data_IF_187342129030
#
_entry.id   IF_187342129030
#
_cell.length_a   1.000
_cell.length_b   1.000
_cell.length_c   1.000
_cell.angle_alpha   90.00
_cell.angle_beta   90.00
_cell.angle_gamma   90.00
#
_symmetry.space_group_name_H-M   'P 1'
#
loop_
_entity.id
_entity.type
_entity.pdbx_description
1 polymer ?
#
# COMPACT_ATOMS: atom_id res chain seq x y z
N UNK A 1 31.17 -16.45 -21.75
CA UNK A 1 29.79 -15.45 -22.12
C UNK A 1 28.98 -16.86 -21.67
N UNK A 2 28.50 -17.01 -20.85
CA UNK A 2 27.49 -18.51 -20.46
C UNK A 2 26.25 -18.25 -21.68
N UNK A 3 25.90 -19.63 -22.05
CA UNK A 3 24.92 -19.76 -22.38
C UNK A 3 23.88 -19.34 -22.08
N UNK A 4 23.05 -18.66 -21.94
CA UNK A 4 21.48 -17.94 -21.89
C UNK A 4 20.57 -19.42 -21.84
N UNK A 5 20.60 -20.11 -21.52
CA UNK A 5 19.73 -21.71 -21.00
C UNK A 5 18.18 -20.80 -21.59
N UNK A 6 17.96 -20.89 -22.93
CA UNK A 6 16.62 -20.81 -23.64
C UNK A 6 16.10 -22.41 -22.77
N UNK A 7 15.77 -22.37 -21.89
CA UNK A 7 15.28 -23.64 -21.16
C UNK A 7 13.80 -23.86 -21.02
N UNK A 8 13.47 -22.47 -21.35
CA UNK A 8 11.49 -22.55 -21.78
C UNK A 8 11.34 -22.11 -22.54
N UNK A 9 10.33 -23.39 -23.31
CA UNK A 9 9.33 -22.92 -24.11
C UNK A 9 8.67 -21.77 -24.10
N UNK A 10 9.01 -21.02 -24.57
CA UNK A 10 8.09 -19.28 -24.74
C UNK A 10 7.27 -19.77 -25.55
N UNK A 11 5.52 -19.07 -25.51
CA UNK A 11 4.83 -19.10 -26.64
C UNK A 11 5.26 -18.37 -27.90
N UNK A 12 4.94 -18.57 -28.65
CA UNK A 12 4.82 -17.73 -29.97
C UNK A 12 4.82 -16.92 -30.17
N UNK A 13 5.72 -15.65 -30.74
CA UNK A 13 5.62 -14.53 -30.55
C UNK A 13 4.84 -14.06 -31.75
N UNK A 14 4.24 -14.43 -32.82
CA UNK A 14 3.07 -14.21 -33.52
C UNK A 14 1.87 -14.86 -32.59
N UNK A 15 1.83 -15.18 -31.67
CA UNK A 15 0.58 -15.20 -31.19
C UNK A 15 0.51 -13.92 -29.69
N UNK A 16 1.39 -14.08 -28.61
CA UNK A 16 1.91 -13.17 -27.75
C UNK A 16 3.22 -12.29 -27.71
N UNK A 17 3.33 -11.26 -28.83
CA UNK A 17 4.53 -10.78 -28.26
C UNK A 17 5.13 -9.72 -27.19
N UNK A 18 4.26 -9.59 -25.50
CA UNK A 18 4.88 -9.24 -24.64
C UNK A 18 4.15 -10.37 -23.72
N UNK A 19 5.20 -10.81 -22.56
CA UNK A 19 4.68 -11.81 -21.69
C UNK A 19 4.69 -11.55 -20.50
N UNK A 20 4.77 -11.95 -19.61
CA UNK A 20 4.30 -11.28 -18.40
C UNK A 20 4.49 -13.04 -17.58
N UNK A 21 5.55 -12.56 -16.40
CA UNK A 21 5.69 -13.63 -15.58
C UNK A 21 4.58 -14.81 -15.37
N UNK A 22 3.50 -14.28 -15.11
CA UNK A 22 1.93 -14.77 -14.90
C UNK A 22 1.67 -15.81 -16.26
N UNK A 23 2.06 -15.67 -16.74
CA UNK A 23 1.74 -16.02 -18.31
C UNK A 23 2.61 -17.59 -18.39
N UNK A 24 3.60 -17.59 -18.10
CA UNK A 24 4.88 -19.00 -17.88
C UNK A 24 4.56 -19.81 -16.70
N UNK A 25 4.36 -20.99 -17.16
CA UNK A 25 4.19 -22.04 -15.61
C UNK A 25 5.59 -21.32 -14.45
N UNK A 26 6.69 -22.03 -15.45
CA UNK A 26 7.93 -21.99 -14.43
C UNK A 26 7.83 -20.68 -13.60
N UNK A 27 8.10 -19.11 -14.27
CA UNK A 27 7.70 -17.96 -13.67
C UNK A 27 6.85 -17.79 -12.78
N UNK A 28 5.81 -18.08 -13.25
CA UNK A 28 4.21 -17.90 -12.68
C UNK A 28 4.56 -18.24 -10.68
N UNK A 29 4.94 -19.30 -10.67
CA UNK A 29 5.67 -19.61 -8.91
C UNK A 29 6.32 -18.85 -8.06
N UNK A 30 7.30 -18.42 -8.92
CA UNK A 30 8.17 -17.13 -8.63
C UNK A 30 7.59 -16.25 -7.93
N UNK A 31 7.24 -15.53 -9.24
CA UNK A 31 6.74 -14.34 -9.25
C UNK A 31 5.02 -14.01 -8.29
N UNK A 32 4.73 -15.02 -7.98
CA UNK A 32 3.35 -14.83 -7.13
C UNK A 32 4.11 -14.69 -5.37
N UNK A 33 5.44 -15.91 -5.07
CA UNK A 33 5.65 -15.87 -4.04
C UNK A 33 6.32 -14.28 -3.76
N UNK A 34 7.37 -13.41 -4.99
CA UNK A 34 7.92 -12.32 -4.93
C UNK A 34 6.80 -11.25 -4.69
N UNK A 35 5.42 -11.63 -5.48
CA UNK A 35 4.51 -10.76 -5.12
C UNK A 35 3.51 -10.72 -3.91
N UNK A 36 3.59 -11.97 -2.80
CA UNK A 36 2.95 -11.93 -1.81
C UNK A 36 3.89 -11.23 -0.42
N UNK A 37 5.50 -11.57 -1.04
CA UNK A 37 6.41 -10.90 -0.10
C UNK A 37 6.10 -9.65 0.04
N UNK A 38 5.76 -8.98 -1.48
CA UNK A 38 5.74 -7.43 -1.74
C UNK A 38 4.72 -6.66 -1.40
N UNK A 39 3.68 -7.81 -1.08
CA UNK A 39 2.18 -7.46 -0.01
C UNK A 39 2.67 -7.39 0.98
N UNK A 40 3.70 -7.81 1.65
CA UNK A 40 3.81 -7.48 3.13
C UNK A 40 4.77 -6.56 3.15
N UNK A 41 5.54 -5.79 2.67
CA UNK A 41 5.95 -4.71 2.56
C UNK A 41 5.00 -3.15 2.14
N UNK A 42 3.64 -3.77 1.87
CA UNK A 42 3.11 -2.59 1.56
C UNK A 42 2.63 -2.00 2.94
N UNK A 43 2.65 -0.38 2.87
CA UNK A 43 2.40 0.61 4.23
C UNK A 43 0.92 -0.26 4.98
N UNK A 44 -0.23 -0.59 4.15
CA UNK A 44 -1.19 -0.91 5.10
C UNK A 44 -1.06 -2.20 5.60
N UNK A 45 -0.20 -2.95 4.77
CA UNK A 45 -0.12 -4.08 5.49
C UNK A 45 0.25 -4.36 6.57
N UNK A 46 1.63 -3.27 6.48
CA UNK A 46 2.90 -3.31 7.64
C UNK A 46 2.25 -2.38 8.65
N UNK A 47 1.07 -1.57 8.91
CA UNK A 47 0.41 -1.09 9.88
C UNK A 47 -0.58 -1.71 10.12
N UNK A 48 -1.24 -3.01 9.72
CA UNK A 48 -2.05 -3.94 10.10
C UNK A 48 -1.17 -4.88 11.40
N UNK A 49 -0.21 -5.17 10.43
CA UNK A 49 0.58 -5.95 11.50
C UNK A 49 1.36 -5.75 12.82
N UNK A 50 1.24 -4.55 12.60
CA UNK A 50 1.74 -3.81 13.79
C UNK A 50 0.96 -3.95 14.73
N UNK A 51 -0.43 -3.15 14.35
CA UNK A 51 -1.53 -3.18 15.25
C UNK A 51 -1.80 -4.32 16.13
N UNK A 52 -1.90 -5.30 15.23
CA UNK A 52 -2.14 -6.91 15.64
C UNK A 52 -1.24 -6.67 16.54
N UNK A 53 0.09 -6.74 16.59
CA UNK A 53 1.35 -7.31 16.91
C UNK A 53 1.38 -6.73 18.46
N UNK A 54 0.98 -5.09 18.16
CA UNK A 54 0.97 -4.03 19.64
C UNK A 54 -0.24 -4.97 21.13
N UNK A 55 -1.65 -4.97 20.07
CA UNK A 55 -2.64 -5.67 20.54
C UNK A 55 -2.14 -6.79 21.39
N UNK A 56 -1.74 -7.88 21.08
CA UNK A 56 -1.22 -9.09 21.56
C UNK A 56 0.02 -8.94 22.19
N UNK A 57 1.16 -7.61 22.42
CA UNK A 57 2.56 -7.79 23.12
C UNK A 57 1.91 -6.96 24.47
N UNK A 58 1.01 -5.79 24.01
CA UNK A 58 0.69 -4.12 25.01
C UNK A 58 2.67 -4.03 24.97
N UNK A 59 3.81 -4.21 24.24
CA UNK A 59 5.13 -3.94 24.06
C UNK A 59 5.09 -3.19 22.68
N UNK A 60 5.55 -1.75 22.66
CA UNK A 60 6.01 -0.97 21.41
C UNK A 60 6.96 -1.29 20.82
N UNK A 61 8.35 -1.06 22.23
CA UNK A 61 9.49 -2.37 21.39
C UNK A 61 9.92 -3.30 20.55
N UNK A 62 8.42 -4.22 20.86
CA UNK A 62 8.53 -5.49 20.70
C UNK A 62 7.62 -5.44 18.93
N UNK A 63 7.03 -5.01 18.85
CA UNK A 63 6.20 -4.89 18.00
C UNK A 63 6.56 -3.77 16.56
N UNK A 64 7.55 -2.51 17.06
CA UNK A 64 8.52 -2.16 15.86
C UNK A 64 9.76 -3.00 15.59
N UNK A 65 9.49 -3.91 16.54
CA UNK A 65 11.03 -4.88 16.12
C UNK A 65 10.68 -5.67 15.02
N UNK A 66 9.77 -6.78 15.26
CA UNK A 66 9.35 -7.74 14.81
C UNK A 66 8.73 -7.35 13.17
N UNK A 67 7.89 -5.87 13.63
CA UNK A 67 7.25 -5.39 11.73
C UNK A 67 8.16 -4.96 11.12
N UNK A 68 9.18 -4.42 11.41
CA UNK A 68 10.56 -3.88 11.51
C UNK A 68 11.56 -5.04 10.04
N UNK A 69 12.10 -5.86 11.14
CA UNK A 69 12.34 -7.20 10.88
C UNK A 69 11.47 -7.90 9.55
N UNK A 70 10.07 -8.43 10.05
CA UNK A 70 9.10 -9.18 8.77
C UNK A 70 9.32 -8.21 7.44
N UNK A 71 9.03 -6.82 7.50
CA UNK A 71 9.62 -5.50 6.11
C UNK A 71 10.86 -5.49 5.31
N UNK A 72 11.67 -6.03 6.42
CA UNK A 72 12.96 -6.29 5.82
C UNK A 72 12.94 -7.34 4.74
N UNK A 73 13.06 -8.71 5.53
CA UNK A 73 13.07 -9.80 5.30
C UNK A 73 11.82 -10.14 4.15
N UNK A 74 10.90 -9.40 3.81
CA UNK A 74 9.55 -9.55 2.92
C UNK A 74 10.32 -8.42 1.87
N UNK A 75 11.19 -7.73 2.18
CA UNK A 75 11.32 -6.45 1.08
C UNK A 75 12.63 -7.47 0.42
N UNK A 76 13.77 -8.15 0.72
CA UNK A 76 14.66 -8.82 0.60
C UNK A 76 14.05 -9.85 -0.58
N UNK A 77 13.45 -10.85 -0.10
CA UNK A 77 12.17 -11.77 -0.67
C UNK A 77 11.51 -11.81 -1.55
N UNK A 78 10.99 -10.24 -2.07
CA UNK A 78 10.22 -9.95 -2.64
C UNK A 78 10.83 -9.69 -4.13
N UNK A 79 12.06 -8.55 -3.87
CA UNK A 79 13.00 -8.42 -4.52
C UNK A 79 13.92 -9.51 -5.46
N UNK A 80 14.26 -10.91 -4.32
CA UNK A 80 15.18 -11.72 -4.90
C UNK A 80 14.19 -12.24 -6.06
N UNK A 81 12.65 -12.80 -5.14
CA UNK A 81 11.38 -13.34 -6.15
C UNK A 81 11.51 -13.07 -7.79
N UNK A 82 10.85 -11.54 -7.70
CA UNK A 82 10.80 -10.94 -8.75
C UNK A 82 11.84 -10.75 -9.73
N UNK A 83 12.82 -10.59 -9.80
CA UNK A 83 14.07 -10.64 -10.39
C UNK A 83 14.42 -11.56 -10.66
N UNK A 84 13.97 -13.26 -10.03
CA UNK A 84 14.14 -14.83 -10.66
C UNK A 84 13.05 -14.82 -11.59
N UNK A 85 11.77 -14.43 -11.30
CA UNK A 85 10.84 -14.80 -12.56
C UNK A 85 11.16 -13.98 -13.97
N UNK A 86 11.36 -12.43 -13.48
CA UNK A 86 11.90 -12.02 -15.02
C UNK A 86 12.97 -12.59 -15.83
N UNK A 87 14.23 -13.12 -15.16
CA UNK A 87 15.20 -14.15 -15.88
C UNK A 87 14.46 -14.88 -17.01
N UNK A 88 13.29 -15.58 -16.47
CA UNK A 88 12.74 -16.73 -17.65
C UNK A 88 12.42 -15.52 -18.95
N UNK A 89 12.22 -14.83 -18.84
CA UNK A 89 11.69 -13.89 -19.90
C UNK A 89 12.55 -12.55 -20.59
N UNK A 90 13.17 -13.19 -22.01
CA UNK A 90 13.83 -12.16 -22.93
C UNK A 90 13.34 -10.74 -22.10
N UNK A 91 14.36 -10.03 -21.91
CA UNK A 91 14.26 -8.31 -21.50
C UNK A 91 13.34 -7.41 -23.15
N UNK A 92 13.60 -7.61 -24.51
CA UNK A 92 12.89 -7.54 -25.07
C UNK A 92 11.13 -7.94 -25.76
N UNK A 93 11.01 -8.45 -24.64
CA UNK A 93 9.55 -9.35 -24.39
C UNK A 93 9.01 -9.09 -23.19
N UNK A 94 9.25 -8.00 -21.87
CA UNK A 94 8.67 -8.42 -21.15
C UNK A 94 7.54 -7.18 -21.17
N UNK A 95 6.43 -7.93 -20.44
CA UNK A 95 5.37 -6.91 -20.10
C UNK A 95 5.07 -6.41 -19.07
N UNK A 96 5.88 -5.31 -18.36
CA UNK A 96 5.98 -4.95 -17.26
C UNK A 96 4.54 -3.75 -16.86
N UNK A 97 3.63 -3.87 -17.23
CA UNK A 97 2.15 -3.34 -17.35
C UNK A 97 1.17 -4.42 -17.41
N UNK A 98 1.42 -6.08 -17.92
CA UNK A 98 0.67 -6.87 -17.20
C UNK A 98 0.42 -7.43 -16.11
N UNK A 99 -0.39 -7.99 -16.15
CA UNK A 99 -1.23 -7.79 -14.29
C UNK A 99 -2.26 -7.15 -14.27
N UNK A 100 -2.87 -6.94 -14.58
CA UNK A 100 -4.12 -5.53 -13.59
C UNK A 100 -5.08 -6.70 -12.70
N UNK A 101 -5.62 -7.52 -13.13
CA UNK A 101 -6.04 -8.26 -12.44
C UNK A 101 -5.36 -8.25 -10.99
N UNK A 102 -4.02 -8.91 -10.75
CA UNK A 102 -2.91 -8.78 -9.68
C UNK A 102 -3.13 -7.50 -9.05
N UNK A 103 -3.29 -6.39 -9.75
CA UNK A 103 -2.92 -4.90 -8.88
C UNK A 103 -4.45 -4.77 -8.68
N UNK A 104 -5.49 -4.94 -9.01
CA UNK A 104 -6.77 -4.82 -8.23
C UNK A 104 -6.73 -5.74 -7.09
N UNK A 105 -6.48 -7.17 -7.12
CA UNK A 105 -6.11 -7.84 -5.83
C UNK A 105 -5.30 -7.02 -4.58
N UNK A 106 -4.02 -6.38 -5.12
CA UNK A 106 -3.40 -5.99 -4.49
C UNK A 106 -3.87 -4.85 -3.64
N UNK A 107 -4.85 -4.04 -3.81
CA UNK A 107 -5.33 -2.95 -3.66
C UNK A 107 -6.80 -3.40 -2.55
N UNK A 108 -7.40 -4.51 -3.49
CA UNK A 108 -8.45 -4.62 -1.78
C UNK A 108 -7.77 -5.50 -0.71
N UNK A 109 -6.33 -6.33 -0.81
CA UNK A 109 -5.57 -6.69 0.53
C UNK A 109 -5.30 -5.36 1.06
N UNK A 110 -4.90 -4.28 0.26
CA UNK A 110 -3.93 -3.20 1.16
C UNK A 110 -5.36 -2.34 1.70
N UNK A 111 -7.05 -2.21 1.34
CA UNK A 111 -8.15 -2.23 2.06
C UNK A 111 -8.18 -2.60 3.08
N UNK A 112 -8.49 -4.25 2.71
CA UNK A 112 -8.75 -5.29 3.76
C UNK A 112 -7.75 -4.66 5.37
N UNK A 113 -6.55 -4.70 4.64
CA UNK A 113 -5.28 -4.39 5.95
C UNK A 113 -5.62 -2.96 6.82
N UNK A 114 -6.27 -1.97 5.82
CA UNK A 114 -6.60 -0.82 6.87
C UNK A 114 -7.99 -0.98 7.41
N UNK A 115 -8.92 -1.43 6.84
CA UNK A 115 -10.06 -1.96 8.02
C UNK A 115 -9.27 -2.86 9.05
N UNK A 116 -8.40 -4.03 9.03
CA UNK A 116 -8.03 -4.89 9.95
C UNK A 116 -7.46 -3.86 11.11
N UNK A 117 -6.47 -2.74 10.34
CA UNK A 117 -5.84 -1.81 11.44
C UNK A 117 -6.89 -1.32 12.34
N UNK A 118 -7.64 -0.26 11.42
CA UNK A 118 -9.14 -0.19 12.19
C UNK A 118 -10.04 -0.63 13.74
N UNK A 119 -9.70 -1.93 13.18
CA UNK A 119 -10.44 -3.20 14.01
C UNK A 119 -9.53 -3.24 15.46
N UNK A 120 -8.67 -3.12 15.05
CA UNK A 120 -7.52 -3.61 15.90
C UNK A 120 -7.23 -2.09 16.88
N UNK A 121 -7.47 -1.22 16.55
CA UNK A 121 -7.53 -0.16 17.23
C UNK A 121 -8.48 0.32 18.40
N UNK A 122 -9.68 -0.46 17.55
CA UNK A 122 -11.13 -0.18 18.30
C UNK A 122 -10.84 -1.19 19.86
N UNK A 123 -10.59 -2.21 19.11
CA UNK A 123 -10.28 -3.44 20.04
C UNK A 123 -9.39 -3.46 21.59
N UNK A 124 -8.29 -2.40 21.01
CA UNK A 124 -7.55 -2.08 22.04
C UNK A 124 -8.16 -0.71 23.25
N UNK A 125 -8.61 0.02 22.29
CA UNK A 125 -9.36 1.00 22.98
C UNK A 125 -10.10 0.53 24.20
N UNK A 126 -10.74 -0.46 23.34
CA UNK A 126 -12.09 -1.00 24.48
C UNK A 126 -11.33 -1.40 25.35
N UNK A 127 -10.13 -2.00 25.77
CA UNK A 127 -9.02 -3.01 26.86
C UNK A 127 -8.35 -1.74 27.60
N UNK A 128 -7.59 -0.33 26.77
CA UNK A 128 -7.22 0.40 27.15
C UNK A 128 -7.83 1.81 26.60
N UNK A 129 -8.12 2.78 27.47
CA UNK A 129 -9.25 3.55 26.37
C UNK A 129 -7.71 4.76 26.34
N UNK A 130 -7.68 5.03 25.05
CA UNK A 130 -6.78 6.04 24.56
C UNK A 130 -7.26 7.25 24.60
N UNK A 131 -6.51 8.78 25.10
CA UNK A 131 -6.96 9.97 25.50
C UNK A 131 -7.51 10.53 23.66
N UNK A 132 -8.93 10.70 24.16
CA UNK A 132 -9.87 11.64 22.79
C UNK A 132 -9.40 12.25 21.99
N UNK A 133 -8.34 13.45 22.29
CA UNK A 133 -7.44 13.84 20.91
C UNK A 133 -6.53 13.00 20.63
N UNK A 134 -6.18 11.46 20.87
CA UNK A 134 -5.31 10.79 19.89
C UNK A 134 -6.17 10.60 18.96
N UNK A 135 -7.37 9.87 19.36
CA UNK A 135 -8.93 9.44 18.76
C UNK A 135 -9.03 10.27 17.60
N UNK A 136 -9.23 11.70 17.68
CA UNK A 136 -9.44 12.97 17.09
C UNK A 136 -8.43 13.04 16.19
N UNK A 137 -7.52 13.47 16.75
CA UNK A 137 -6.07 13.44 15.73
C UNK A 137 -6.53 12.34 14.46
N UNK A 138 -6.22 11.08 14.89
CA UNK A 138 -6.15 9.86 14.07
C UNK A 138 -7.35 9.59 13.23
N UNK A 139 -8.36 10.48 13.63
CA UNK A 139 -9.56 10.41 12.79
C UNK A 139 -9.11 11.48 11.33
N UNK A 140 -8.50 12.64 12.04
CA UNK A 140 -8.12 13.79 11.16
C UNK A 140 -7.43 13.84 10.01
N UNK A 141 -6.12 13.19 10.37
CA UNK A 141 -5.17 11.98 9.62
C UNK A 141 -5.85 11.45 8.53
N UNK A 142 -6.54 10.37 8.60
CA UNK A 142 -8.15 9.62 8.04
C UNK A 142 -8.50 10.57 6.84
N UNK A 143 -9.06 11.69 7.44
CA UNK A 143 -9.73 12.76 6.79
C UNK A 143 -8.47 13.42 5.79
N UNK A 144 -7.61 13.57 5.89
CA UNK A 144 -6.47 14.21 5.34
C UNK A 144 -5.73 13.26 4.11
N UNK A 145 -6.00 11.91 4.47
CA UNK A 145 -5.95 10.94 3.17
C UNK A 145 -6.39 10.99 2.30
N UNK A 146 -7.96 10.61 2.96
CA UNK A 146 -9.14 10.88 1.79
C UNK A 146 -8.66 12.01 1.10
N UNK A 147 -8.46 13.28 1.61
CA UNK A 147 -8.53 14.38 1.11
C UNK A 147 -7.44 14.24 -0.03
N UNK A 148 -6.29 14.03 0.26
CA UNK A 148 -5.22 13.81 -1.00
C UNK A 148 -5.67 12.42 -1.93
N UNK A 149 -6.38 11.39 -1.63
CA UNK A 149 -6.92 10.68 -2.13
C UNK A 149 -7.99 11.21 -3.12
N UNK A 150 -8.16 11.88 -2.87
CA UNK A 150 -9.88 12.16 -3.98
C UNK A 150 -9.23 13.97 -4.90
N UNK A 151 -8.15 14.31 -4.32
CA UNK A 151 -7.43 14.94 -5.08
C UNK A 151 -6.65 14.19 -6.24
N UNK A 152 -5.93 13.10 -5.89
CA UNK A 152 -5.33 12.29 -6.80
C UNK A 152 -6.33 11.69 -7.84
N UNK A 153 -7.53 10.98 -7.28
CA UNK A 153 -8.65 10.38 -7.96
C UNK A 153 -8.78 11.45 -9.25
N UNK A 154 -9.05 13.00 -8.90
CA UNK A 154 -9.35 14.17 -9.79
C UNK A 154 -8.45 14.31 -10.61
N UNK A 155 -7.03 14.30 -10.28
CA UNK A 155 -6.05 14.16 -11.53
C UNK A 155 -6.08 12.98 -12.27
N UNK A 156 -6.13 11.97 -11.55
CA UNK A 156 -6.31 10.96 -12.61
C UNK A 156 -7.44 10.34 -13.63
N UNK A 157 -8.54 11.00 -13.08
CA UNK A 157 -9.35 11.02 -14.19
C UNK A 157 -9.40 12.37 -15.09
N UNK A 158 -9.14 13.29 -15.14
CA UNK A 158 -8.80 14.17 -15.77
C UNK A 158 -7.68 14.21 -16.69
N UNK A 159 -6.89 13.30 -16.51
CA UNK A 159 -5.62 12.69 -16.99
C UNK A 159 -6.09 11.55 -18.04
N UNK A 160 -7.15 10.77 -18.01
CA UNK A 160 -7.96 9.96 -18.66
C UNK A 160 -6.84 8.59 -18.57
N UNK A 161 -6.55 8.42 -17.03
CA UNK A 161 -5.87 7.46 -16.83
C UNK A 161 -6.17 5.79 -17.10
N UNK A 162 -6.06 4.64 -17.21
CA UNK A 162 -6.49 3.45 -17.14
C UNK A 162 -8.06 3.26 -16.39
N UNK A 163 -8.46 2.44 -16.30
CA UNK A 163 -10.22 1.85 -15.64
C UNK A 163 -9.20 1.09 -14.62
N UNK A 164 -8.65 0.70 -14.45
CA UNK A 164 -7.80 0.05 -13.34
C UNK A 164 -6.82 0.62 -12.34
N UNK A 165 -6.65 1.65 -13.31
CA UNK A 165 -5.84 2.63 -12.00
C UNK A 165 -7.10 3.79 -11.08
N UNK A 166 -7.98 3.89 -11.85
CA UNK A 166 -9.37 4.58 -11.20
C UNK A 166 -9.74 3.55 -10.47
N UNK A 167 -10.03 2.53 -10.06
CA UNK A 167 -10.95 1.12 -9.66
C UNK A 167 -9.66 0.94 -8.31
N UNK A 168 -8.50 1.26 -8.70
CA UNK A 168 -8.13 0.89 -7.19
C UNK A 168 -7.72 2.08 -6.49
N UNK A 169 -7.96 2.86 -6.81
CA UNK A 169 -7.94 4.05 -6.51
C UNK A 169 -9.05 4.77 -5.46
N UNK A 170 -10.79 4.41 -6.11
CA UNK A 170 -11.65 3.78 -5.23
C UNK A 170 -11.84 3.29 -3.97
N UNK A 171 -11.24 2.01 -4.30
CA UNK A 171 -11.18 0.67 -3.65
C UNK A 171 -10.56 1.33 -2.13
N UNK A 172 -9.45 2.08 -2.52
CA UNK A 172 -8.45 3.14 -0.89
C UNK A 172 -9.51 3.85 -0.37
N UNK A 173 -9.56 4.54 -1.53
CA UNK A 173 -10.42 5.78 -0.75
C UNK A 173 -11.81 5.37 0.32
N UNK A 174 -12.72 4.43 -0.53
CA UNK A 174 -13.27 3.50 0.00
C UNK A 174 -13.07 3.24 1.79
N UNK A 175 -11.93 2.02 1.47
CA UNK A 175 -11.45 2.04 2.89
C UNK A 175 -11.36 2.41 3.64
N UNK A 176 -10.21 3.85 3.24
CA UNK A 176 -9.89 4.91 4.62
C UNK A 176 -11.25 5.83 4.65
N UNK A 177 -12.40 5.71 4.04
CA UNK A 177 -13.26 6.68 4.63
C UNK A 177 -14.22 5.86 5.49
N UNK A 178 -14.30 4.43 5.01
CA UNK A 178 -15.11 2.93 6.10
C UNK A 178 -14.03 3.28 7.58
N UNK A 179 -12.70 3.04 7.49
CA UNK A 179 -12.00 3.12 8.78
C UNK A 179 -11.94 4.57 9.42
N UNK A 180 -11.91 5.82 8.83
CA UNK A 180 -12.07 6.82 9.78
C UNK A 180 -13.10 7.05 10.23
N UNK A 181 -14.35 6.60 9.74
CA UNK A 181 -15.80 6.78 10.22
C UNK A 181 -15.89 6.15 11.12
N UNK A 182 -15.29 4.50 11.20
CA UNK A 182 -15.82 3.25 12.25
C UNK A 182 -15.22 3.75 13.72
N UNK A 183 -13.63 4.60 12.98
CA UNK A 183 -12.89 4.99 14.30
C UNK A 183 -13.39 5.84 15.31
N UNK A 184 -14.09 6.98 13.92
CA UNK A 184 -15.08 8.52 14.88
C UNK A 184 -15.98 7.87 16.07
N UNK A 185 -17.14 6.92 15.28
CA UNK A 185 -18.16 6.51 15.66
C UNK A 185 -17.88 5.71 16.54
N UNK A 186 -17.34 5.07 16.79
CA UNK A 186 -17.26 4.08 17.78
C UNK A 186 -16.18 4.31 19.17
N UNK A 187 -14.94 5.26 18.44
CA UNK A 187 -13.76 6.04 19.89
C UNK A 187 -13.98 7.09 20.24
N UNK A 188 -14.97 7.70 19.67
CA UNK A 188 -15.14 8.95 20.66
C UNK A 188 -17.13 8.81 21.03
N UNK A 189 -17.75 7.93 20.67
CA UNK A 189 -19.04 7.27 21.49
C UNK A 189 -20.00 8.44 20.94
N UNK A 190 -19.76 8.60 19.19
CA UNK A 190 -20.59 9.44 18.96
C UNK A 190 -21.09 11.42 19.08
N UNK A 191 -19.47 11.79 20.48
CA UNK A 191 -19.81 12.96 21.12
C UNK A 191 -18.27 13.77 20.05
N UNK A 192 -18.75 14.83 19.03
CA UNK A 192 -17.71 15.62 18.54
C UNK A 192 -17.78 16.96 19.36
N UNK A 193 -17.16 16.91 20.89
CA UNK A 193 -16.65 18.11 20.97
C UNK A 193 -15.65 18.67 20.46
N UNK A 194 -15.99 20.68 20.51
CA UNK A 194 -15.36 21.46 19.96
C UNK A 194 -13.97 21.49 19.80
N UNK A 195 -13.61 20.90 21.06
CA UNK A 195 -11.70 20.72 21.12
C UNK A 195 -11.35 19.66 20.66
N UNK A 196 -11.88 18.93 20.22
CA UNK A 196 -11.54 17.56 18.96
C UNK A 196 -11.71 18.02 17.30
N UNK A 197 -12.01 19.32 17.53
CA UNK A 197 -11.85 19.57 15.86
C UNK A 197 -10.83 20.23 15.93
N UNK A 198 -9.80 20.79 16.90
CA UNK A 198 -8.42 21.20 16.59
C UNK A 198 -7.68 20.28 16.82
N UNK A 199 -7.77 18.91 17.36
CA UNK A 199 -6.98 17.66 17.27
C UNK A 199 -6.88 17.01 15.93
N UNK A 200 -7.92 16.85 15.45
CA UNK A 200 -8.43 16.30 14.08
C UNK A 200 -7.44 17.78 12.97
N UNK A 201 -7.95 19.03 12.82
CA UNK A 201 -7.76 19.25 11.91
C UNK A 201 -5.76 19.44 11.74
N UNK A 202 -4.96 19.50 13.27
CA UNK A 202 -4.20 18.96 13.46
C UNK A 202 -3.16 17.67 12.33
N UNK A 203 -4.76 16.76 12.78
CA UNK A 203 -3.86 15.60 11.95
C UNK A 203 -4.34 15.64 11.11
N UNK A 204 -4.73 15.81 10.47
CA UNK A 204 -5.36 16.56 8.52
C UNK A 204 -4.08 17.33 8.25
N UNK A 205 -3.86 18.21 8.70
CA UNK A 205 -2.86 19.73 8.77
C UNK A 205 -1.28 18.51 8.38
N UNK A 206 -1.38 17.71 9.19
CA UNK A 206 0.39 16.86 9.10
C UNK A 206 0.37 15.80 8.09
N UNK A 207 -0.39 15.24 7.39
CA UNK A 207 -0.59 14.25 6.32
C UNK A 207 -0.24 15.18 5.17
N UNK A 208 -1.08 16.30 4.85
CA UNK A 208 -1.12 17.60 4.05
C UNK A 208 0.08 18.19 3.78
N UNK A 209 0.98 18.23 4.85
CA UNK A 209 2.22 18.97 5.00
C UNK A 209 3.54 18.08 4.52
N UNK A 210 3.00 16.35 4.98
CA UNK A 210 4.18 15.69 5.23
C UNK A 210 3.62 15.03 2.78
N UNK A 211 2.79 15.25 2.56
CA UNK A 211 2.68 14.56 1.58
C UNK A 211 2.84 16.10 0.31
N UNK A 212 2.92 17.21 0.56
CA UNK A 212 2.74 18.33 0.06
C UNK A 212 4.97 18.09 -0.08
N UNK A 213 5.12 17.89 1.09
CA UNK A 213 6.80 17.97 1.38
C UNK A 213 7.47 16.71 0.02
N UNK A 214 6.67 15.60 0.22
CA UNK A 214 6.91 14.36 -0.39
C UNK A 214 6.88 14.79 -2.03
N UNK A 215 5.98 15.47 -2.35
CA UNK A 215 5.56 15.79 -4.14
C UNK A 215 6.78 17.25 -4.16
N UNK A 216 7.03 17.60 -3.62
CA UNK A 216 8.13 18.73 -3.73
C UNK A 216 9.17 18.05 -3.92
N UNK A 217 9.37 16.71 -3.01
CA UNK A 217 11.43 16.12 -3.43
C UNK A 217 10.78 15.91 -4.53
N UNK A 218 9.86 15.00 -5.00
CA UNK A 218 9.93 14.26 -6.22
C UNK A 218 10.34 14.31 -7.00
N UNK A 219 9.62 16.55 -7.57
CA UNK A 219 9.84 16.50 -8.42
C UNK A 219 11.28 17.71 -8.79
N UNK A 220 11.72 17.76 -7.60
CA UNK A 220 13.32 18.04 -7.40
C UNK A 220 13.91 16.89 -8.00
N UNK A 221 13.84 15.99 -7.13
CA UNK A 221 14.30 14.68 -7.41
C UNK A 221 14.90 14.73 -9.14
N UNK A 222 13.19 14.58 -9.75
CA UNK A 222 13.16 14.13 -11.58
C UNK A 222 13.84 15.28 -12.08
N UNK A 223 14.22 16.21 -11.73
CA UNK A 223 15.02 17.71 -12.51
C UNK A 223 15.98 17.23 -12.50
N UNK A 224 16.70 16.94 -11.51
CA UNK A 224 18.06 16.37 -11.58
C UNK A 224 18.55 15.44 -12.26
N UNK A 225 17.38 14.01 -12.46
CA UNK A 225 17.74 13.15 -13.41
C UNK A 225 17.72 13.26 -14.90
N UNK A 226 16.92 14.92 -15.37
CA UNK A 226 16.98 14.62 -16.62
C UNK A 226 17.96 16.19 -17.14
N UNK A 227 19.12 16.47 -15.66
CA UNK A 227 20.23 17.02 -15.99
C UNK A 227 21.49 16.73 -16.48
N UNK A 228 21.32 15.42 -15.96
CA UNK A 228 22.60 14.37 -16.48
C UNK A 228 22.36 13.25 -17.65
#
# INVERSE_FOLDING_TARGET
MSDMHEAVALPDPAVKRLLHPTDLPEARSLYLRGWWFGRLCSLPVVAAIAAVAWMLSGNLLATVAATSSTFVIALIASRWHHARAWDFIPRKRQDTEGAASWRLLASVIDAMALVVTALAVLVATGSRPLPEGVIAFAVGAGAGVALVQIIELMVAIAGRRHPVALAQRLVMLAAVAVSAVVVATVGLGGQWASEHSTSATMGAATILIAQSLWWIYDVVRNRRERSR
#
